data_IF_852154968921
#
_entry.id   IF_852154968921
#
_cell.length_a   1.000
_cell.length_b   1.000
_cell.length_c   1.000
_cell.angle_alpha   90.00
_cell.angle_beta   90.00
_cell.angle_gamma   90.00
#
_symmetry.space_group_name_H-M   'P 1'
#
loop_
_entity.id
_entity.type
_entity.pdbx_description
1 polymer ?
#
# COMPACT_ATOMS: atom_id res chain seq x y z
N UNK A 1 -5.01 -13.65 -4.70
CA UNK A 1 -5.32 -13.08 -2.81
C UNK A 1 -6.02 -11.92 -3.32
N UNK A 2 -6.95 -11.48 -2.06
CA UNK A 2 -8.17 -10.48 -2.10
C UNK A 2 -6.97 -9.10 -1.83
N UNK A 3 -7.60 -7.67 -2.70
CA UNK A 3 -6.78 -6.83 -2.24
C UNK A 3 -6.98 -5.99 -0.89
N UNK A 4 -8.18 -6.62 -0.07
CA UNK A 4 -8.81 -6.54 1.31
C UNK A 4 -7.67 -6.94 1.83
N UNK A 5 -6.91 -7.92 1.80
CA UNK A 5 -5.94 -8.05 3.13
C UNK A 5 -4.62 -7.42 2.80
N UNK A 6 -4.22 -6.60 1.65
CA UNK A 6 -3.32 -6.26 1.17
C UNK A 6 -3.30 -4.18 2.04
N UNK A 7 -4.57 -3.97 1.90
CA UNK A 7 -5.28 -2.99 2.26
C UNK A 7 -5.11 -3.05 4.20
N UNK A 8 -5.64 -4.20 4.54
CA UNK A 8 -5.36 -4.33 5.99
C UNK A 8 -4.26 -4.22 6.40
N UNK A 9 -3.40 -5.18 5.93
CA UNK A 9 -1.83 -4.78 6.00
C UNK A 9 -0.95 -3.57 6.37
N UNK A 10 -1.45 -2.63 5.14
CA UNK A 10 -0.83 -1.50 5.21
C UNK A 10 -1.61 -0.59 6.01
N UNK A 11 -2.91 -0.74 6.33
CA UNK A 11 -3.25 -0.07 7.63
C UNK A 11 -2.88 -0.43 8.92
N UNK A 12 -2.68 -1.68 9.49
CA UNK A 12 -1.76 -2.14 10.34
C UNK A 12 -0.75 -1.44 10.05
N UNK A 13 -0.24 -1.57 9.49
CA UNK A 13 1.59 -1.21 9.45
C UNK A 13 1.18 0.68 10.18
N UNK A 14 0.56 1.17 9.36
CA UNK A 14 0.68 2.91 9.92
C UNK A 14 0.23 3.07 11.32
N UNK A 15 -0.99 2.06 11.50
CA UNK A 15 -1.30 1.98 13.14
C UNK A 15 0.02 1.93 14.23
N UNK A 16 0.75 0.94 13.44
CA UNK A 16 2.05 0.06 14.64
C UNK A 16 3.01 1.63 14.13
N UNK A 17 3.37 2.30 13.16
CA UNK A 17 4.23 2.88 13.02
C UNK A 17 3.99 4.34 13.40
N UNK A 18 2.60 4.85 13.53
CA UNK A 18 2.02 5.98 13.66
C UNK A 18 1.98 6.64 12.59
N UNK A 19 2.63 6.74 11.50
CA UNK A 19 2.91 7.37 10.16
C UNK A 19 3.38 7.07 9.37
N UNK A 20 3.38 6.52 7.99
CA UNK A 20 3.75 6.01 6.60
C UNK A 20 4.09 6.94 5.59
N UNK A 21 4.14 8.11 5.92
CA UNK A 21 4.15 9.39 5.32
C UNK A 21 5.47 9.83 5.12
N UNK A 22 5.48 9.50 3.38
CA UNK A 22 7.22 9.62 3.10
C UNK A 22 7.47 8.32 2.66
N UNK A 23 7.11 7.05 2.65
CA UNK A 23 7.59 5.83 2.76
C UNK A 23 7.21 5.67 1.44
N UNK A 24 8.33 4.76 1.06
CA UNK A 24 8.05 4.03 -0.57
C UNK A 24 8.02 2.73 -0.05
N UNK A 25 6.74 1.81 -0.83
CA UNK A 25 6.70 0.62 -1.13
C UNK A 25 6.75 0.03 -2.18
N UNK A 26 7.83 -1.21 -2.33
CA UNK A 26 8.04 -2.03 -3.09
C UNK A 26 7.38 -3.17 -3.29
N UNK A 27 6.83 -3.52 -4.18
CA UNK A 27 5.84 -4.45 -5.03
C UNK A 27 6.17 -4.71 -6.32
N UNK A 28 5.69 -5.99 -6.05
CA UNK A 28 5.38 -6.60 -7.76
C UNK A 28 4.43 -6.11 -8.66
N UNK A 29 4.00 -6.76 -9.18
CA UNK A 29 3.06 -6.19 -10.28
C UNK A 29 1.67 -6.82 -10.18
N UNK A 30 1.32 -7.78 -9.15
CA UNK A 30 0.07 -8.49 -8.46
C UNK A 30 -0.81 -7.65 -8.75
N UNK A 31 -1.92 -7.71 -8.74
CA UNK A 31 -3.24 -7.50 -8.95
C UNK A 31 -4.33 -6.47 -7.96
N UNK A 32 -3.75 -6.91 -6.99
CA UNK A 32 -4.01 -6.85 -5.21
C UNK A 32 -3.06 -5.09 -5.07
N UNK A 33 -1.88 -4.97 -5.55
CA UNK A 33 -1.27 -3.99 -5.42
C UNK A 33 -1.64 -2.96 -6.77
N UNK A 34 -1.51 -3.50 -8.13
CA UNK A 34 -2.21 -2.46 -8.94
C UNK A 34 -3.61 -2.36 -8.91
N UNK A 35 -4.20 -2.65 -8.01
CA UNK A 35 -5.31 -2.15 -7.89
C UNK A 35 -5.43 -0.53 -7.56
N UNK A 36 -6.65 -0.35 -7.63
CA UNK A 36 -7.22 0.96 -7.63
C UNK A 36 -7.37 1.21 -6.07
N UNK A 37 -8.74 0.27 -5.29
CA UNK A 37 -8.21 0.94 -4.21
C UNK A 37 -7.24 0.62 -3.01
N UNK A 38 -6.32 -0.26 -3.83
CA UNK A 38 -5.01 0.12 -3.01
C UNK A 38 -4.31 0.97 -3.17
N UNK A 39 -4.03 1.50 -4.63
CA UNK A 39 -3.35 2.96 -4.92
C UNK A 39 -3.56 4.02 -3.87
N UNK A 40 -5.39 3.91 -4.08
CA UNK A 40 -6.44 4.90 -3.23
C UNK A 40 -5.47 5.15 -1.42
N UNK A 41 -5.47 3.54 -1.32
CA UNK A 41 -5.02 3.54 0.00
C UNK A 41 -3.56 4.32 0.31
N UNK A 42 -2.85 3.44 -0.58
CA UNK A 42 -1.12 4.20 -0.28
C UNK A 42 -1.28 5.70 -0.65
N UNK A 43 -2.26 6.27 -1.04
CA UNK A 43 -1.92 7.72 -1.25
C UNK A 43 -2.44 8.98 -0.47
N UNK A 44 -4.09 7.77 0.78
CA UNK A 44 -4.14 8.55 1.81
C UNK A 44 -3.14 8.54 2.82
N UNK A 45 -2.30 7.16 2.97
CA UNK A 45 -1.29 7.12 4.18
C UNK A 45 -0.11 7.81 3.75
N UNK A 46 0.01 8.52 2.41
CA UNK A 46 1.00 9.72 1.99
C UNK A 46 2.51 8.29 1.89
N UNK A 47 1.82 7.33 1.12
CA UNK A 47 2.80 6.42 0.51
C UNK A 47 2.99 6.03 -0.94
N UNK A 48 4.60 6.39 -1.15
CA UNK A 48 4.89 6.15 -3.21
C UNK A 48 4.82 4.85 -2.98
N UNK A 49 4.11 3.84 -3.69
CA UNK A 49 4.35 2.71 -4.62
C UNK A 49 5.59 2.69 -5.71
N UNK A 50 6.71 1.88 -5.69
CA UNK A 50 7.43 1.81 -6.86
C UNK A 50 7.35 0.07 -7.13
N UNK A 51 7.00 0.05 -8.32
CA UNK A 51 6.89 -1.41 -9.21
C UNK A 51 8.34 -1.28 -10.22
N UNK A 52 8.43 -2.21 -10.34
CA UNK A 52 9.37 -2.63 -11.20
C UNK A 52 9.33 -2.53 -12.76
N UNK A 53 10.00 -2.19 -14.19
CA UNK A 53 9.53 -2.05 -15.39
C UNK A 53 9.04 -3.26 -15.70
#
# INVERSE_FOLDING_TARGET
MRTELVIDALTAAERTRGTLTGAIMHTDHGSQYTSRAFAEICRSAGVRQSMGA
#
